data_IF_470023144427
#
_entry.id   IF_470023144427
#
_cell.length_a   1.000
_cell.length_b   1.000
_cell.length_c   1.000
_cell.angle_alpha   90.00
_cell.angle_beta   90.00
_cell.angle_gamma   90.00
#
_symmetry.space_group_name_H-M   'P 1'
#
loop_
_entity.id
_entity.type
_entity.pdbx_description
1 polymer ?
#
# COMPACT_ATOMS: atom_id res chain seq x y z
N UNK A 1 -7.80 -28.90 -54.64
CA UNK A 1 -6.97 -29.93 -55.50
C UNK A 1 -5.80 -29.58 -54.61
N UNK A 2 -5.47 -29.89 -53.54
CA UNK A 2 -4.84 -31.19 -53.45
C UNK A 2 -3.52 -31.27 -53.61
N UNK A 3 -2.63 -31.11 -52.67
CA UNK A 3 -0.46 -31.23 -52.46
C UNK A 3 -0.68 -32.13 -51.66
N UNK A 4 -0.11 -33.40 -52.62
CA UNK A 4 0.04 -34.43 -51.38
C UNK A 4 1.36 -34.31 -50.79
N UNK A 5 1.55 -35.14 -49.85
CA UNK A 5 2.43 -34.97 -48.53
C UNK A 5 3.96 -36.34 -48.77
N UNK A 6 4.69 -36.59 -48.16
CA UNK A 6 5.89 -37.30 -47.32
C UNK A 6 6.50 -37.54 -48.23
N UNK A 7 8.39 -38.15 -47.72
CA UNK A 7 8.82 -38.13 -46.42
C UNK A 7 10.09 -39.09 -46.76
N UNK A 8 11.21 -39.05 -46.58
CA UNK A 8 12.10 -39.72 -46.10
C UNK A 8 12.82 -40.71 -47.03
N UNK A 9 14.39 -40.74 -46.93
CA UNK A 9 15.90 -41.56 -46.41
C UNK A 9 16.69 -41.11 -47.61
N UNK A 10 17.86 -41.01 -47.07
CA UNK A 10 18.73 -41.79 -46.32
C UNK A 10 20.04 -42.34 -47.44
N UNK A 11 20.82 -42.01 -47.04
CA UNK A 11 22.37 -42.29 -46.60
C UNK A 11 23.73 -42.47 -48.12
N UNK A 12 24.49 -41.98 -47.41
CA UNK A 12 26.13 -42.03 -46.84
C UNK A 12 26.76 -41.32 -48.65
N UNK A 13 27.72 -40.50 -48.13
CA UNK A 13 28.63 -40.90 -48.31
C UNK A 13 30.13 -40.09 -47.24
N UNK A 14 31.02 -40.66 -46.79
CA UNK A 14 32.04 -39.71 -46.24
C UNK A 14 33.50 -39.52 -46.67
N UNK A 15 34.12 -38.52 -46.68
CA UNK A 15 35.57 -38.73 -46.71
C UNK A 15 35.78 -37.33 -46.14
N UNK A 16 37.04 -38.09 -45.55
CA UNK A 16 38.06 -37.63 -44.42
C UNK A 16 38.78 -36.43 -45.01
N UNK A 17 39.08 -34.78 -44.02
CA UNK A 17 40.26 -34.42 -44.26
C UNK A 17 40.42 -33.98 -42.87
N UNK A 18 41.51 -34.60 -42.31
CA UNK A 18 42.13 -34.21 -41.03
C UNK A 18 43.08 -32.81 -41.38
N UNK A 19 42.77 -31.73 -40.35
CA UNK A 19 44.22 -31.09 -40.27
C UNK A 19 43.54 -30.56 -38.38
N UNK A 20 44.96 -29.59 -37.75
CA UNK A 20 45.20 -30.42 -36.47
C UNK A 20 44.70 -29.21 -35.39
N UNK A 21 44.37 -29.60 -34.72
CA UNK A 21 44.41 -28.70 -32.95
C UNK A 21 44.05 -27.36 -32.70
N UNK A 22 43.19 -26.32 -32.64
CA UNK A 22 43.11 -25.27 -31.57
C UNK A 22 42.15 -25.91 -30.52
N UNK A 23 42.66 -26.27 -29.34
CA UNK A 23 42.07 -26.09 -27.88
C UNK A 23 41.58 -24.79 -27.56
N UNK A 24 40.66 -24.39 -28.06
CA UNK A 24 39.66 -23.03 -27.66
C UNK A 24 39.03 -23.53 -26.48
N UNK A 25 39.45 -23.44 -25.23
CA UNK A 25 38.55 -23.84 -24.41
C UNK A 25 38.09 -22.71 -23.96
N UNK A 26 36.49 -22.30 -24.42
CA UNK A 26 36.02 -21.02 -23.76
C UNK A 26 35.90 -20.98 -22.64
N UNK A 27 36.73 -20.90 -21.59
CA UNK A 27 36.58 -20.30 -20.37
C UNK A 27 35.08 -19.87 -20.04
N UNK A 28 33.86 -20.76 -19.22
CA UNK A 28 32.95 -19.78 -18.86
C UNK A 28 33.64 -18.56 -17.90
N UNK A 29 33.93 -17.15 -18.27
CA UNK A 29 34.20 -16.59 -16.99
C UNK A 29 32.76 -16.59 -15.87
N UNK A 30 33.57 -17.23 -14.67
CA UNK A 30 32.87 -17.11 -13.72
C UNK A 30 31.80 -15.47 -13.25
N UNK A 31 30.92 -15.32 -12.91
CA UNK A 31 30.26 -14.18 -12.91
C UNK A 31 31.28 -13.48 -11.74
N UNK A 32 31.18 -12.12 -11.95
CA UNK A 32 32.48 -11.32 -11.41
C UNK A 32 30.74 -10.54 -10.02
N UNK A 33 31.21 -10.97 -9.06
CA UNK A 33 30.18 -10.92 -7.83
C UNK A 33 30.77 -10.05 -7.18
N UNK A 34 30.17 -8.78 -7.21
CA UNK A 34 29.71 -7.51 -6.62
C UNK A 34 30.76 -7.08 -5.48
N UNK A 35 31.78 -6.63 -5.30
CA UNK A 35 32.23 -6.47 -3.89
C UNK A 35 31.62 -4.73 -3.82
N UNK A 36 30.43 -4.97 -2.51
CA UNK A 36 29.86 -3.94 -1.86
C UNK A 36 30.60 -2.97 -1.54
N UNK A 37 31.87 -3.35 -0.72
CA UNK A 37 32.69 -2.83 -0.04
C UNK A 37 33.81 -1.97 -0.59
N UNK A 38 33.89 -1.75 -1.48
CA UNK A 38 34.80 -1.35 -2.87
C UNK A 38 33.51 -0.10 -3.51
N UNK A 39 32.24 -0.29 -3.08
CA UNK A 39 31.24 1.17 -3.23
C UNK A 39 31.21 2.49 -2.08
N UNK A 40 31.02 3.55 -2.34
CA UNK A 40 30.50 4.18 -1.37
C UNK A 40 28.66 4.17 -1.68
N UNK A 41 28.30 4.30 -0.27
CA UNK A 41 26.78 4.31 -0.13
C UNK A 41 26.46 5.37 0.52
N UNK A 42 24.99 5.69 0.47
CA UNK A 42 23.89 6.80 1.42
C UNK A 42 22.92 6.39 1.20
N UNK A 43 22.13 7.01 1.97
CA UNK A 43 20.46 6.63 2.43
C UNK A 43 19.80 7.58 1.27
N UNK A 44 18.88 7.32 1.00
CA UNK A 44 18.08 7.50 0.10
C UNK A 44 16.54 7.37 0.40
N UNK A 45 15.66 8.01 0.09
CA UNK A 45 13.83 8.24 0.42
C UNK A 45 13.35 8.15 -1.32
N UNK A 46 12.57 6.81 -1.43
CA UNK A 46 11.72 6.91 -2.77
C UNK A 46 10.45 6.60 -2.56
N UNK A 47 9.98 7.40 -3.39
CA UNK A 47 8.42 7.44 -3.73
C UNK A 47 7.63 6.29 -4.47
N UNK A 48 7.17 5.61 -4.38
CA UNK A 48 6.00 5.08 -5.02
C UNK A 48 4.84 4.22 -4.84
N UNK A 49 3.97 4.29 -5.88
CA UNK A 49 2.58 3.74 -5.87
C UNK A 49 2.71 1.89 -6.29
N UNK A 50 1.74 1.74 -5.53
CA UNK A 50 1.00 0.65 -6.17
C UNK A 50 -0.33 -0.17 -5.86
N UNK A 51 -0.89 -0.88 -7.04
CA UNK A 51 -2.42 -1.23 -7.18
C UNK A 51 -2.94 -2.30 -5.85
N UNK A 52 -3.23 -2.13 -4.92
CA UNK A 52 -3.07 -2.84 -4.05
C UNK A 52 -4.07 -4.19 -3.88
N UNK A 53 -5.50 -4.19 -4.70
CA UNK A 53 -6.28 -5.00 -5.31
C UNK A 53 -5.10 -6.40 -5.96
N UNK A 54 -4.09 -6.40 -6.28
CA UNK A 54 -3.22 -7.49 -6.90
C UNK A 54 -1.94 -7.55 -5.97
N UNK A 55 -1.99 -7.50 -4.46
CA UNK A 55 -1.06 -7.24 -4.05
C UNK A 55 -1.90 -8.02 -2.51
N UNK A 56 -0.86 -8.64 -1.52
CA UNK A 56 -1.52 -9.20 -0.26
C UNK A 56 -1.27 -8.00 1.03
N UNK A 57 -0.86 -7.10 0.57
CA UNK A 57 -0.36 -5.93 1.37
C UNK A 57 0.75 -5.52 1.39
N UNK A 58 1.62 -4.21 1.24
CA UNK A 58 2.24 -4.18 1.60
C UNK A 58 3.53 -4.43 2.28
N UNK A 59 3.24 -5.14 3.58
CA UNK A 59 4.73 -6.24 4.46
C UNK A 59 4.44 -7.42 4.28
N UNK A 60 5.65 -7.55 4.06
CA UNK A 60 6.51 -8.91 3.81
C UNK A 60 5.93 -10.10 5.05
N UNK A 61 5.35 -11.06 4.08
CA UNK A 61 4.38 -12.04 5.32
C UNK A 61 5.57 -13.19 5.08
N UNK A 62 5.46 -14.34 5.64
CA UNK A 62 6.28 -15.89 5.47
C UNK A 62 5.35 -16.56 4.02
N UNK A 63 3.59 -16.71 4.14
CA UNK A 63 3.16 -17.40 3.75
C UNK A 63 2.81 -17.01 2.33
N UNK A 64 3.52 -15.84 2.05
CA UNK A 64 3.33 -15.07 0.79
C UNK A 64 4.37 -14.25 0.10
N UNK A 65 4.77 -14.55 -1.40
CA UNK A 65 5.60 -13.91 -1.85
C UNK A 65 5.17 -12.63 -2.49
N UNK A 66 3.93 -12.84 -2.68
CA UNK A 66 3.39 -11.24 -3.05
C UNK A 66 2.63 -10.30 -2.55
N UNK A 67 3.86 -9.70 -1.63
CA UNK A 67 3.94 -8.62 -0.71
C UNK A 67 4.66 -7.14 -1.65
N UNK A 68 4.13 -5.96 -1.83
CA UNK A 68 4.90 -5.14 -1.89
C UNK A 68 6.36 -4.82 -2.16
N UNK A 69 6.92 -5.33 -0.48
CA UNK A 69 7.99 -5.22 0.60
C UNK A 69 8.79 -6.27 -0.60
N UNK A 70 8.14 -8.02 -0.85
CA UNK A 70 8.62 -8.71 -1.21
C UNK A 70 9.17 -8.14 -2.65
N UNK A 71 8.48 -7.70 -3.35
CA UNK A 71 9.01 -6.95 -5.09
C UNK A 71 10.15 -6.28 -5.03
N UNK A 72 9.55 -5.31 -4.05
CA UNK A 72 11.09 -4.04 -3.84
C UNK A 72 12.26 -4.83 -3.14
N UNK A 73 12.07 -5.59 -2.00
CA UNK A 73 13.55 -6.61 -2.01
C UNK A 73 14.17 -6.96 -2.80
N UNK A 74 13.19 -7.91 -3.61
CA UNK A 74 13.83 -8.69 -4.70
C UNK A 74 15.01 -7.65 -6.20
N UNK A 75 13.98 -6.76 -5.99
CA UNK A 75 14.48 -5.68 -7.17
C UNK A 75 15.57 -4.85 -6.21
N UNK A 76 15.97 -4.44 -5.21
CA UNK A 76 17.13 -4.15 -5.12
C UNK A 76 18.25 -4.73 -4.69
N UNK A 77 17.98 -5.87 -4.38
CA UNK A 77 18.75 -6.88 -4.20
C UNK A 77 19.49 -7.38 -5.68
N UNK A 78 18.34 -7.46 -6.82
CA UNK A 78 18.93 -7.80 -7.96
C UNK A 78 19.61 -7.03 -9.04
N UNK A 79 19.21 -5.78 -8.72
CA UNK A 79 19.91 -4.44 -9.25
C UNK A 79 21.03 -4.23 -8.51
N UNK A 80 21.38 -5.09 -7.24
CA UNK A 80 22.94 -4.76 -7.24
C UNK A 80 22.69 -3.61 -5.84
N UNK A 81 21.87 -2.46 -5.82
CA UNK A 81 21.95 -1.50 -5.11
C UNK A 81 21.91 -1.63 -3.35
N UNK A 82 21.71 -2.66 -3.19
CA UNK A 82 21.58 -3.37 -1.64
C UNK A 82 22.54 -4.52 -1.42
N UNK A 83 23.29 -5.19 -0.40
CA UNK A 83 23.97 -6.37 -0.40
C UNK A 83 23.33 -7.54 0.18
N UNK A 84 22.31 -6.60 1.25
CA UNK A 84 21.65 -8.06 2.38
C UNK A 84 20.36 -7.01 2.73
N UNK A 85 19.03 -7.40 2.22
CA UNK A 85 18.05 -6.79 3.27
C UNK A 85 17.97 -6.06 4.71
N UNK A 86 18.70 -6.77 5.27
CA UNK A 86 18.75 -6.95 6.92
C UNK A 86 19.52 -5.89 7.21
N UNK A 87 21.10 -5.67 5.87
CA UNK A 87 21.87 -4.31 6.38
C UNK A 87 21.48 -3.16 5.87
N UNK A 88 20.25 -3.00 4.57
CA UNK A 88 19.87 -1.67 4.32
C UNK A 88 19.32 -0.65 4.79
N UNK A 89 18.93 -1.61 6.36
CA UNK A 89 18.12 -0.71 7.03
C UNK A 89 16.90 0.41 6.40
N UNK A 90 16.33 -0.74 6.42
CA UNK A 90 14.71 -0.79 5.20
C UNK A 90 13.79 0.10 5.68
N UNK A 91 13.05 0.99 5.90
CA UNK A 91 12.27 1.94 6.58
C UNK A 91 11.18 2.30 5.37
N UNK A 92 9.33 2.05 6.21
CA UNK A 92 8.43 2.52 5.29
C UNK A 92 7.76 3.59 6.15
N UNK A 93 6.61 4.27 5.77
CA UNK A 93 5.90 5.44 5.84
C UNK A 93 4.88 4.72 7.49
N UNK A 94 3.87 4.22 6.33
CA UNK A 94 2.70 3.56 6.54
C UNK A 94 2.61 1.72 6.00
N UNK A 95 2.19 1.28 6.87
CA UNK A 95 1.46 -0.29 6.77
C UNK A 95 0.20 -0.12 5.64
N UNK A 96 -0.15 -0.67 4.73
CA UNK A 96 -1.09 -0.31 4.26
C UNK A 96 -1.54 -2.20 4.61
N UNK A 97 -2.44 -2.62 4.72
CA UNK A 97 -3.59 -3.86 4.99
C UNK A 97 -3.55 -4.48 3.25
N UNK A 98 -3.72 -5.92 3.34
CA UNK A 98 -4.02 -7.03 1.80
C UNK A 98 -5.04 -5.56 1.12
N UNK A 99 -5.27 -5.55 -0.33
CA UNK A 99 -6.25 -4.86 -0.96
C UNK A 99 -6.00 -3.23 -1.20
N UNK A 100 -5.34 -2.73 0.04
CA UNK A 100 -4.96 -1.55 -0.08
C UNK A 100 -3.67 -0.67 -1.06
N UNK A 101 -4.31 0.27 -1.43
CA UNK A 101 -3.89 0.88 -2.54
C UNK A 101 -2.54 1.96 -1.95
N UNK A 102 -1.89 2.47 -2.63
CA UNK A 102 -0.85 3.80 -2.06
C UNK A 102 -0.31 4.45 -3.24
N UNK A 103 -0.22 5.64 -3.36
CA UNK A 103 0.43 6.30 -4.45
C UNK A 103 1.69 7.19 -3.65
N UNK A 104 1.84 8.07 -3.40
CA UNK A 104 3.18 8.50 -2.97
C UNK A 104 3.27 7.81 -0.89
N UNK A 105 3.59 6.30 -1.43
CA UNK A 105 4.12 5.87 -0.32
C UNK A 105 5.68 5.58 -0.26
N UNK A 106 6.15 6.17 0.77
CA UNK A 106 7.29 6.51 0.88
C UNK A 106 8.25 5.46 1.85
N UNK A 107 9.92 5.12 1.33
CA UNK A 107 10.46 3.86 2.15
C UNK A 107 11.62 4.16 2.09
N UNK A 108 12.78 4.10 2.95
CA UNK A 108 14.09 4.80 2.78
C UNK A 108 14.94 3.56 2.98
N UNK A 109 16.19 3.69 2.35
CA UNK A 109 16.91 1.98 2.44
C UNK A 109 18.31 2.86 2.23
N UNK A 110 19.22 2.02 2.36
CA UNK A 110 20.89 2.36 2.33
C UNK A 110 21.15 1.55 1.08
N UNK A 111 21.84 2.16 0.13
CA UNK A 111 22.05 1.73 -1.01
C UNK A 111 23.49 2.05 -1.77
N UNK A 112 24.22 1.48 -2.90
CA UNK A 112 25.55 1.82 -3.12
C UNK A 112 25.21 3.10 -4.08
N UNK A 113 26.30 3.82 -4.16
CA UNK A 113 25.88 5.03 -4.79
C UNK A 113 27.91 5.04 -5.67
N UNK A 114 27.17 6.08 -6.55
CA UNK A 114 28.29 6.74 -7.32
C UNK A 114 29.21 8.04 -7.33
N UNK A 115 28.84 8.69 -6.29
CA UNK A 115 29.22 10.10 -6.21
C UNK A 115 30.09 10.01 -4.59
N UNK A 116 31.07 9.91 -4.45
CA UNK A 116 31.67 9.64 -3.01
C UNK A 116 31.46 11.07 -2.48
N UNK A 117 31.33 12.43 -3.00
CA UNK A 117 31.90 13.53 -3.17
C UNK A 117 30.54 14.50 -2.76
N UNK A 118 29.10 13.88 -2.96
CA UNK A 118 27.81 14.23 -2.29
C UNK A 118 27.81 14.09 -0.53
N UNK A 119 27.24 15.29 -0.79
CA UNK A 119 26.69 15.16 0.99
C UNK A 119 26.19 14.13 1.92
N UNK A 120 26.64 13.30 2.78
CA UNK A 120 25.86 12.25 3.51
C UNK A 120 26.57 10.63 2.55
N UNK A 121 26.78 11.16 1.88
CA UNK A 121 27.91 9.42 1.25
C UNK A 121 28.99 9.01 2.21
N UNK A 122 28.88 8.36 2.64
CA UNK A 122 29.62 7.01 2.98
C UNK A 122 30.44 6.01 2.74
N UNK A 123 31.46 5.52 3.10
CA UNK A 123 32.25 4.14 2.85
C UNK A 123 32.10 3.45 3.85
N UNK A 124 32.21 2.06 4.03
CA UNK A 124 31.75 0.89 4.81
C UNK A 124 33.48 1.53 5.87
N UNK A 125 33.27 1.20 7.20
CA UNK A 125 34.54 1.30 7.98
C UNK A 125 35.46 0.69 7.76
N UNK A 126 35.10 -0.79 6.71
CA UNK A 126 36.08 -1.98 6.50
C UNK A 126 36.92 -1.58 5.57
N UNK A 127 36.28 -0.58 4.71
CA UNK A 127 37.20 0.02 3.35
C UNK A 127 38.69 0.32 3.30
N UNK A 128 39.44 0.03 2.62
CA UNK A 128 40.53 0.36 2.55
C UNK A 128 40.73 1.88 1.90
N UNK A 129 42.00 2.50 2.40
CA UNK A 129 41.89 4.09 2.01
C UNK A 129 43.02 4.22 0.51
N UNK A 130 43.34 3.39 -0.13
CA UNK A 130 43.44 3.03 -1.62
C UNK A 130 42.35 2.99 -2.48
N UNK A 131 41.85 2.03 -1.83
CA UNK A 131 40.03 1.96 -2.38
C UNK A 131 39.16 3.11 -2.94
N UNK A 132 39.49 3.85 -2.08
CA UNK A 132 38.64 5.39 -1.32
C UNK A 132 39.16 6.47 -2.71
N UNK A 133 40.34 6.14 -2.25
CA UNK A 133 41.44 7.27 -3.15
C UNK A 133 41.08 7.13 -4.65
N UNK A 134 41.27 5.67 -5.35
CA UNK A 134 41.27 5.25 -6.51
C UNK A 134 40.16 5.02 -7.17
N UNK A 135 38.93 5.40 -6.14
CA UNK A 135 37.77 5.44 -7.11
C UNK A 135 37.52 6.53 -7.81
N UNK A 136 36.76 5.70 -9.10
CA UNK A 136 36.29 6.49 -10.33
C UNK A 136 34.77 7.26 -9.67
N UNK A 137 34.73 7.65 -9.35
CA UNK A 137 33.74 8.66 -9.28
C UNK A 137 32.84 9.39 -10.78
N UNK A 138 31.26 9.50 -10.43
CA UNK A 138 30.68 9.82 -11.94
C UNK A 138 29.85 11.05 -11.51
N UNK A 139 29.67 11.89 -12.42
CA UNK A 139 29.44 12.86 -12.29
C UNK A 139 27.32 12.67 -12.16
N UNK A 140 26.94 12.34 -12.25
CA UNK A 140 25.32 11.61 -12.07
C UNK A 140 25.74 10.01 -10.99
N UNK A 141 24.46 10.42 -10.48
CA UNK A 141 24.41 8.98 -9.38
C UNK A 141 23.51 7.68 -10.18
N UNK A 142 23.34 6.43 -9.92
CA UNK A 142 22.97 5.73 -10.42
C UNK A 142 21.26 6.14 -10.84
N UNK A 143 20.97 5.26 -11.57
CA UNK A 143 19.47 5.74 -11.73
C UNK A 143 18.12 4.38 -11.35
N UNK A 144 18.56 4.85 -9.83
CA UNK A 144 17.77 4.01 -9.00
C UNK A 144 16.39 4.09 -9.53
N UNK A 145 15.44 4.90 -9.52
CA UNK A 145 14.07 4.40 -9.96
C UNK A 145 14.21 3.18 -11.51
N UNK A 146 14.79 4.30 -13.02
CA UNK A 146 15.22 3.18 -13.88
C UNK A 146 15.45 1.75 -13.44
N UNK A 147 16.68 1.43 -12.47
CA UNK A 147 16.49 0.37 -12.17
C UNK A 147 15.87 -0.49 -11.16
N UNK A 148 15.25 0.23 -10.62
CA UNK A 148 13.94 -0.63 -9.66
C UNK A 148 12.59 -0.90 -10.79
N UNK A 149 12.29 0.29 -11.76
CA UNK A 149 11.12 -0.26 -12.47
C UNK A 149 11.58 -1.33 -13.34
N UNK A 150 12.61 -1.36 -13.39
CA UNK A 150 13.02 -2.47 -14.97
C UNK A 150 12.71 -3.54 -14.60
N UNK A 151 12.60 -4.17 -13.20
CA UNK A 151 12.17 -5.28 -12.19
C UNK A 151 10.85 -5.22 -11.43
N UNK A 152 10.21 -4.08 -11.25
CA UNK A 152 9.42 -4.34 -10.62
C UNK A 152 8.13 -4.55 -11.57
N UNK A 153 7.24 -5.05 -10.84
CA UNK A 153 5.43 -5.27 -11.74
C UNK A 153 5.34 -4.23 -12.47
N UNK A 154 4.25 -4.36 -13.30
CA UNK A 154 3.41 -3.06 -14.03
C UNK A 154 2.70 -2.02 -12.74
N UNK A 155 2.15 -3.01 -11.63
CA UNK A 155 1.49 -2.74 -10.69
C UNK A 155 1.98 -1.95 -9.32
N UNK A 156 3.41 -2.31 -9.78
CA UNK A 156 4.12 -1.23 -8.60
C UNK A 156 5.09 -0.55 -9.54
N UNK A 157 5.24 0.75 -9.19
CA UNK A 157 6.15 1.51 -9.87
C UNK A 157 6.47 3.01 -9.04
N UNK A 158 7.94 2.81 -9.00
CA UNK A 158 8.96 3.90 -8.24
C UNK A 158 8.92 5.45 -9.15
N UNK A 159 8.72 6.07 -8.79
CA UNK A 159 8.62 8.08 -9.82
C UNK A 159 9.67 8.74 -9.21
N UNK A 160 9.88 8.74 -7.80
CA UNK A 160 11.06 10.16 -7.05
C UNK A 160 11.67 9.19 -6.20
N UNK A 161 12.98 9.74 -6.26
CA UNK A 161 13.56 9.72 -5.23
C UNK A 161 14.31 10.23 -4.75
N UNK A 162 15.11 10.49 -3.16
CA UNK A 162 15.76 11.86 -2.55
C UNK A 162 16.73 11.63 -1.80
N UNK A 163 18.34 11.74 -2.00
CA UNK A 163 19.30 12.14 -0.67
C UNK A 163 18.54 12.41 0.35
N UNK A 164 19.05 11.74 1.30
CA UNK A 164 18.27 11.76 3.37
C UNK A 164 19.27 11.63 3.74
N UNK A 165 19.25 12.70 5.19
CA UNK A 165 20.35 12.41 6.25
C UNK A 165 20.32 10.66 6.42
N UNK A 166 21.31 10.58 7.09
CA UNK A 166 21.82 8.84 7.67
C UNK A 166 20.95 8.12 8.32
N UNK A 167 19.88 8.77 9.10
CA UNK A 167 19.49 9.36 10.46
C UNK A 167 17.80 9.21 10.05
N UNK A 168 17.57 9.32 8.46
CA UNK A 168 16.27 9.59 8.10
C UNK A 168 15.79 8.30 8.47
N UNK A 169 14.24 8.25 8.99
CA UNK A 169 13.22 6.77 8.76
C UNK A 169 12.01 7.39 8.27
N UNK A 170 11.64 6.77 6.91
CA UNK A 170 10.65 6.86 6.75
C UNK A 170 9.20 7.35 7.32
N UNK A 171 9.29 6.66 8.18
CA UNK A 171 7.81 6.02 9.26
C UNK A 171 8.37 7.29 10.28
N UNK A 172 8.96 7.70 11.57
CA UNK A 172 9.45 8.23 12.20
C UNK A 172 9.25 9.71 11.80
N UNK A 173 9.56 10.38 11.16
CA UNK A 173 10.48 11.66 10.09
C UNK A 173 9.11 12.29 9.40
N UNK A 174 8.26 11.08 8.94
CA UNK A 174 6.70 11.51 8.55
C UNK A 174 5.81 12.30 9.66
N UNK A 175 5.56 13.68 8.75
CA UNK A 175 4.48 14.27 9.78
C UNK A 175 3.40 14.63 9.40
N UNK A 176 2.76 13.71 8.57
CA UNK A 176 1.69 13.86 8.13
C UNK A 176 1.02 12.59 6.77
N UNK A 177 -0.05 12.03 7.38
CA UNK A 177 -0.54 10.83 6.36
C UNK A 177 -1.80 11.37 5.85
N UNK A 178 -2.21 11.37 4.44
CA UNK A 178 -3.37 11.72 3.76
C UNK A 178 -4.00 10.25 3.08
N UNK A 179 -5.43 9.90 3.65
CA UNK A 179 -5.62 8.57 2.55
C UNK A 179 -6.73 9.47 1.75
N UNK A 180 -7.59 8.62 0.99
CA UNK A 180 -8.17 8.73 0.16
C UNK A 180 -9.35 7.71 -0.10
N UNK A 181 -10.68 7.95 0.21
CA UNK A 181 -11.68 6.51 -0.11
C UNK A 181 -12.43 6.93 -0.79
N UNK A 182 -12.56 6.31 -1.90
CA UNK A 182 -13.87 6.87 -3.35
C UNK A 182 -14.68 5.62 -3.25
N UNK A 183 -16.02 5.63 -3.30
CA UNK A 183 -17.46 4.97 -3.42
C UNK A 183 -18.47 5.59 -4.24
N UNK A 184 -19.09 5.16 -4.61
CA UNK A 184 -20.42 5.40 -5.43
C UNK A 184 -21.47 6.03 -4.28
N UNK A 185 -21.94 7.45 -4.88
CA UNK A 185 -22.85 8.39 -4.23
C UNK A 185 -23.84 7.80 -3.66
N UNK A 186 -24.35 6.85 -4.12
CA UNK A 186 -25.86 5.82 -4.29
C UNK A 186 -27.04 7.09 -3.30
N UNK A 187 -27.48 6.88 -2.71
CA UNK A 187 -28.62 7.00 -1.75
C UNK A 187 -28.18 8.02 -0.66
N UNK A 188 -26.61 8.39 -1.01
CA UNK A 188 -26.21 9.04 0.65
C UNK A 188 -26.33 10.47 0.49
N UNK A 189 -26.43 11.22 2.00
CA UNK A 189 -26.72 12.26 2.60
C UNK A 189 -25.51 12.72 2.84
N UNK A 190 -24.69 13.11 1.42
CA UNK A 190 -23.50 13.97 1.73
C UNK A 190 -23.22 15.35 2.74
N UNK A 191 -24.18 15.84 2.98
CA UNK A 191 -24.65 17.33 3.89
C UNK A 191 -24.04 16.72 5.51
N UNK A 192 -24.98 15.12 5.90
CA UNK A 192 -24.52 14.91 7.44
C UNK A 192 -23.60 14.20 6.96
N UNK A 193 -23.11 13.24 5.94
CA UNK A 193 -21.72 12.82 5.89
C UNK A 193 -20.86 13.87 6.47
N UNK A 194 -20.86 15.52 5.91
CA UNK A 194 -19.85 16.14 5.63
C UNK A 194 -19.91 16.95 7.54
N UNK A 195 -21.01 16.75 7.67
CA UNK A 195 -21.31 17.17 9.28
C UNK A 195 -20.57 16.81 10.07
N UNK A 196 -20.76 15.33 9.84
CA UNK A 196 -20.38 14.13 10.80
C UNK A 196 -18.85 14.28 10.98
N UNK A 197 -17.83 14.09 9.29
CA UNK A 197 -16.90 14.27 9.20
C UNK A 197 -16.35 14.71 9.58
N UNK A 198 -16.52 16.48 9.37
CA UNK A 198 -15.95 17.70 10.75
C UNK A 198 -15.36 17.35 12.20
N UNK A 199 -16.92 16.41 12.64
CA UNK A 199 -16.71 16.12 14.13
C UNK A 199 -15.35 15.20 14.81
N UNK A 200 -14.51 14.61 13.54
CA UNK A 200 -13.17 14.60 13.41
C UNK A 200 -12.07 14.80 13.45
N UNK A 201 -12.20 15.92 13.11
CA UNK A 201 -10.98 17.18 13.17
C UNK A 201 -10.36 17.46 14.76
N UNK A 202 -9.39 17.64 14.76
CA UNK A 202 -8.85 17.54 16.46
C UNK A 202 -7.71 16.64 16.63
N UNK A 203 -8.00 16.44 17.93
CA UNK A 203 -6.98 15.41 18.84
C UNK A 203 -8.23 14.86 19.63
N UNK A 204 -8.62 13.40 19.61
CA UNK A 204 -9.26 12.40 20.18
C UNK A 204 -8.62 10.81 20.67
N UNK A 205 -9.28 10.15 21.38
CA UNK A 205 -8.96 8.94 21.30
C UNK A 205 -10.21 8.31 20.27
N UNK A 206 -9.11 7.74 19.27
CA UNK A 206 -10.24 6.60 18.35
C UNK A 206 -9.90 5.48 18.71
N UNK A 207 -10.35 4.74 19.80
CA UNK A 207 -10.31 3.67 20.35
C UNK A 207 -11.42 2.53 19.38
N UNK A 208 -12.64 3.71 19.72
CA UNK A 208 -14.02 3.04 19.11
C UNK A 208 -14.25 3.49 17.75
N UNK A 209 -13.20 3.65 17.21
CA UNK A 209 -12.61 3.70 15.14
C UNK A 209 -11.50 2.69 14.97
N UNK A 210 -11.17 2.24 15.88
CA UNK A 210 -10.08 1.44 15.60
C UNK A 210 -10.16 -0.43 15.55
N UNK A 211 -9.20 -1.25 15.08
CA UNK A 211 -9.32 -2.42 15.33
C UNK A 211 -7.88 -2.91 16.64
N UNK A 212 -8.10 -2.83 17.51
CA UNK A 212 -7.18 -3.46 18.63
C UNK A 212 -6.22 -4.93 17.91
N UNK A 213 -5.59 -4.44 18.28
CA UNK A 213 -4.83 -6.24 17.77
C UNK A 213 -4.13 -6.63 19.47
N UNK A 214 -4.48 -7.15 19.89
CA UNK A 214 -4.22 -8.24 20.93
C UNK A 214 -2.53 -8.71 21.50
N UNK A 215 -1.05 -8.20 20.18
CA UNK A 215 -0.57 -7.74 20.79
C UNK A 215 0.38 -6.70 21.60
N UNK A 216 0.77 -7.64 23.09
CA UNK A 216 1.53 -6.47 24.01
C UNK A 216 1.97 -5.45 23.75
N UNK A 217 2.99 -5.23 22.40
CA UNK A 217 2.82 -3.95 22.86
C UNK A 217 2.28 -2.61 21.98
N UNK A 218 1.28 -3.57 20.93
CA UNK A 218 -0.01 -2.37 20.64
C UNK A 218 -1.24 -2.19 21.61
N UNK A 219 -1.34 -3.04 22.68
CA UNK A 219 -2.54 -3.34 23.51
C UNK A 219 -1.78 -1.98 24.34
N UNK A 220 -0.73 -1.39 24.59
CA UNK A 220 0.05 0.05 25.30
C UNK A 220 0.34 1.22 24.40
N UNK A 221 0.00 1.14 23.07
CA UNK A 221 -0.18 2.27 22.10
C UNK A 221 -1.37 2.96 22.74
N UNK A 222 -1.09 4.31 22.85
CA UNK A 222 -1.96 5.42 22.75
C UNK A 222 -2.57 5.51 21.80
N UNK A 223 -4.25 5.54 21.76
CA UNK A 223 -5.01 5.15 20.86
C UNK A 223 -5.60 7.06 20.40
N UNK A 224 -5.22 8.16 20.86
CA UNK A 224 -5.40 9.42 20.49
C UNK A 224 -4.57 10.05 19.42
N UNK A 225 -4.81 10.04 18.42
CA UNK A 225 -4.41 10.90 16.99
C UNK A 225 -4.86 12.35 16.88
N UNK A 226 -4.45 12.79 16.17
CA UNK A 226 -4.46 14.23 15.73
C UNK A 226 -5.09 14.36 14.11
N UNK A 227 -6.22 14.40 14.10
CA UNK A 227 -6.82 14.60 12.31
C UNK A 227 -6.75 16.00 12.36
N UNK A 228 -5.88 16.17 10.91
CA UNK A 228 -5.90 17.68 10.19
C UNK A 228 -6.42 18.57 9.42
N UNK A 229 -7.13 17.45 8.61
CA UNK A 229 -8.46 17.57 7.64
C UNK A 229 -9.28 16.53 7.32
N UNK A 230 -10.59 16.74 7.33
CA UNK A 230 -11.32 15.87 6.85
C UNK A 230 -12.21 16.33 5.47
N UNK A 231 -12.33 15.55 4.24
CA UNK A 231 -13.31 16.59 2.90
C UNK A 231 -14.09 15.18 3.09
N UNK A 232 -15.33 15.29 2.44
CA UNK A 232 -16.39 15.02 2.03
C UNK A 232 -16.68 15.25 0.30
N UNK A 233 -16.28 14.46 -0.54
CA UNK A 233 -16.49 15.51 -1.99
C UNK A 233 -16.85 14.68 -3.38
N UNK A 234 -18.27 14.92 -3.92
CA UNK A 234 -18.50 14.28 -5.34
C UNK A 234 -17.40 14.86 -6.21
N UNK A 235 -16.69 14.24 -6.56
CA UNK A 235 -15.65 14.07 -7.57
C UNK A 235 -15.60 13.49 -9.01
N UNK A 236 -16.64 13.14 -9.23
CA UNK A 236 -17.21 13.04 -10.51
C UNK A 236 -19.40 13.30 -10.46
N UNK A 237 -19.68 13.61 -11.89
CA UNK A 237 -21.18 13.48 -11.96
C UNK A 237 -21.26 12.43 -13.37
N UNK A 238 -22.59 11.60 -12.98
CA UNK A 238 -22.83 10.76 -13.90
C UNK A 238 -23.98 11.66 -14.68
N UNK A 239 -24.10 11.94 -15.72
CA UNK A 239 -24.88 12.49 -16.48
C UNK A 239 -26.10 11.99 -16.61
N UNK A 240 -27.21 12.21 -16.12
CA UNK A 240 -28.78 11.32 -15.59
C UNK A 240 -28.97 10.66 -14.95
N UNK A 241 -27.80 10.19 -14.24
CA UNK A 241 -28.04 8.86 -12.58
C UNK A 241 -27.17 9.40 -11.66
N UNK A 242 -27.62 10.14 -10.47
CA UNK A 242 -26.95 10.86 -9.58
C UNK A 242 -26.12 9.77 -8.61
N UNK A 243 -26.85 8.47 -9.03
CA UNK A 243 -26.29 7.06 -7.73
C UNK A 243 -25.32 6.94 -8.06
N UNK A 244 -24.98 6.97 -9.51
CA UNK A 244 -23.69 6.54 -9.82
C UNK A 244 -22.08 7.16 -9.96
N UNK A 245 -22.56 8.62 -9.35
CA UNK A 245 -21.58 9.69 -9.21
C UNK A 245 -20.68 9.66 -8.50
N UNK A 246 -19.11 9.54 -8.43
CA UNK A 246 -18.08 9.25 -7.47
C UNK A 246 -18.17 10.03 -6.34
N UNK A 247 -18.00 9.69 -5.22
CA UNK A 247 -17.60 10.65 -3.86
C UNK A 247 -16.52 9.91 -3.53
N UNK A 248 -15.39 10.82 -2.75
CA UNK A 248 -14.17 10.93 -2.41
C UNK A 248 -14.07 11.06 -1.05
N UNK A 249 -14.10 10.48 0.27
CA UNK A 249 -13.37 10.99 1.29
C UNK A 249 -11.99 10.66 1.81
N UNK A 250 -11.50 12.38 1.64
CA UNK A 250 -10.29 12.54 2.38
C UNK A 250 -9.67 12.61 3.74
N UNK A 251 -9.36 11.68 4.32
CA UNK A 251 -8.47 11.95 5.28
C UNK A 251 -7.17 12.23 5.71
N UNK A 252 -6.41 13.58 6.47
CA UNK A 252 -5.29 13.93 6.70
C UNK A 252 -5.07 13.72 8.13
N UNK A 253 -3.59 13.32 8.44
CA UNK A 253 -3.82 13.32 10.18
C UNK A 253 -2.61 12.73 10.68
N UNK A 254 -1.72 12.75 12.06
CA UNK A 254 -0.86 12.41 12.43
C UNK A 254 -0.01 10.99 11.85
N UNK A 255 -1.29 10.46 12.07
CA UNK A 255 -1.11 9.08 11.63
C UNK A 255 -2.33 8.14 12.34
N UNK A 256 -2.42 6.73 12.00
CA UNK A 256 -4.31 5.82 11.98
C UNK A 256 -3.32 4.86 12.62
N UNK A 257 -4.39 4.67 13.42
CA UNK A 257 -4.57 3.03 14.09
C UNK A 257 -5.20 2.30 12.93
N UNK A 258 -4.92 0.60 13.56
CA UNK A 258 -5.17 -0.03 12.63
C UNK A 258 -6.77 -0.26 11.87
N UNK A 259 -7.21 -0.28 11.15
CA UNK A 259 -8.53 -0.15 10.91
C UNK A 259 -8.90 1.37 10.26
N UNK A 260 -8.44 2.48 10.92
CA UNK A 260 -9.30 3.15 11.60
C UNK A 260 -9.75 3.98 10.36
N UNK A 261 -9.29 4.35 9.22
CA UNK A 261 -10.25 4.88 8.45
C UNK A 261 -11.64 4.12 7.82
N UNK A 262 -11.32 2.57 7.33
CA UNK A 262 -12.39 2.13 7.32
C UNK A 262 -13.51 1.59 7.95
N UNK A 263 -13.07 2.12 8.88
CA UNK A 263 -14.00 1.85 10.31
C UNK A 263 -14.80 3.62 9.98
N UNK A 264 -14.20 4.67 10.18
CA UNK A 264 -15.05 6.05 10.06
C UNK A 264 -15.48 5.81 8.43
N UNK A 265 -15.45 5.19 7.62
CA UNK A 265 -16.09 4.85 6.52
C UNK A 265 -17.23 4.38 6.81
N UNK A 266 -17.58 3.61 7.95
CA UNK A 266 -18.52 2.37 7.76
C UNK A 266 -19.80 3.45 8.56
N UNK A 267 -19.28 4.56 9.81
CA UNK A 267 -20.03 5.14 10.20
C UNK A 267 -20.30 6.44 9.65
N UNK A 268 -19.70 6.75 8.78
CA UNK A 268 -20.34 7.77 7.88
C UNK A 268 -21.00 7.51 6.88
N UNK A 269 -21.08 5.97 6.71
CA UNK A 269 -21.92 5.08 5.39
C UNK A 269 -23.80 5.11 6.35
N UNK A 270 -23.41 4.73 7.20
CA UNK A 270 -24.93 4.74 8.36
C UNK A 270 -25.49 5.82 8.65
N UNK A 271 -24.57 6.84 8.69
CA UNK A 271 -25.00 8.71 8.30
C UNK A 271 -25.34 8.84 7.37
N UNK A 272 -24.92 8.42 6.38
CA UNK A 272 -25.17 8.38 4.94
C UNK A 272 -26.62 8.10 4.45
N UNK A 273 -26.66 6.80 5.16
CA UNK A 273 -28.29 6.37 4.71
C UNK A 273 -28.88 6.93 5.67
N UNK A 274 -28.76 7.95 6.24
CA UNK A 274 -30.13 7.74 7.97
C UNK A 274 -30.31 7.36 8.97
N UNK A 275 -29.56 6.30 9.01
CA UNK A 275 -29.76 5.36 10.10
C UNK A 275 -29.29 5.81 11.33
N UNK A 276 -28.54 6.69 11.21
CA UNK A 276 -27.45 7.92 12.31
C UNK A 276 -27.48 8.99 12.19
N UNK A 277 -27.72 9.59 13.49
CA UNK A 277 -27.52 10.91 13.87
C UNK A 277 -25.69 11.78 13.36
N UNK A 278 -25.28 12.44 12.78
CA UNK A 278 -23.72 13.30 12.63
C UNK A 278 -23.57 13.04 14.13
N UNK A 279 -24.27 13.72 15.33
CA UNK A 279 -22.98 13.45 16.43
C UNK A 279 -22.80 12.11 17.02
N UNK A 280 -23.12 10.84 16.56
CA UNK A 280 -22.85 10.13 16.82
C UNK A 280 -21.18 9.86 16.78
N UNK A 281 -20.66 10.66 15.97
CA UNK A 281 -19.14 10.39 15.82
C UNK A 281 -18.72 10.80 16.83
N UNK A 282 -18.87 12.35 17.52
CA UNK A 282 -18.39 12.58 18.61
C UNK A 282 -18.54 11.56 20.51
N UNK A 283 -19.62 11.07 20.11
CA UNK A 283 -20.51 9.90 21.07
C UNK A 283 -19.61 9.11 21.05
N UNK A 284 -18.71 8.21 19.73
CA UNK A 284 -18.04 7.15 19.50
C UNK A 284 -16.63 7.71 20.31
N UNK A 285 -16.51 9.01 20.17
CA UNK A 285 -15.11 9.81 20.56
C UNK A 285 -15.28 9.97 22.09
N UNK A 286 -16.06 9.51 22.47
CA UNK A 286 -16.51 9.80 24.05
C UNK A 286 -16.45 8.82 24.67
N UNK A 287 -14.87 7.82 25.19
CA UNK A 287 -14.71 6.74 25.97
C UNK A 287 -15.69 6.50 27.31
N UNK A 288 -16.47 7.53 27.53
CA UNK A 288 -16.91 7.33 29.23
C UNK A 288 -18.96 6.43 28.48
N UNK A 289 -18.95 7.30 27.03
CA UNK A 289 -20.12 6.79 26.76
C UNK A 289 -20.28 5.72 26.05
N UNK A 290 -19.07 5.45 25.71
CA UNK A 290 -18.83 4.12 24.92
C UNK A 290 -17.59 3.19 25.27
N UNK A 291 -17.13 2.88 26.34
CA UNK A 291 -16.57 2.83 27.00
C UNK A 291 -16.02 1.43 26.19
N UNK A 292 -16.59 0.66 25.70
CA UNK A 292 -16.28 -0.34 24.30
C UNK A 292 -17.03 -0.36 23.25
N UNK A 293 -15.68 -0.56 21.89
CA UNK A 293 -16.11 -0.18 20.44
C UNK A 293 -17.63 -1.04 20.43
N UNK A 294 -18.79 -0.52 20.11
CA UNK A 294 -19.75 -1.12 19.53
C UNK A 294 -19.73 -1.82 18.38
N UNK A 295 -20.23 -3.39 18.08
CA UNK A 295 -20.16 -4.25 17.03
C UNK A 295 -20.63 -3.84 15.80
N UNK A 296 -19.54 -3.81 14.85
CA UNK A 296 -19.59 -2.87 13.51
C UNK A 296 -19.37 -3.27 12.55
N UNK A 297 -19.43 -3.48 11.20
CA UNK A 297 -18.93 -3.97 9.85
C UNK A 297 -17.68 -3.04 9.20
N UNK A 298 -16.55 -3.90 9.08
CA UNK A 298 -15.47 -3.03 8.53
C UNK A 298 -15.74 -3.11 6.79
N UNK A 299 -15.48 -1.40 6.78
CA UNK A 299 -15.57 -1.02 5.56
C UNK A 299 -14.61 -2.08 3.99
N UNK A 300 -14.74 -2.12 3.21
CA UNK A 300 -14.08 -2.93 1.94
C UNK A 300 -13.07 -2.24 2.30
N UNK A 301 -11.77 -2.90 1.89
CA UNK A 301 -10.07 -2.47 1.66
C UNK A 301 -9.85 -1.73 0.06
N UNK A 302 -10.53 -2.25 -0.59
CA UNK A 302 -9.78 -2.22 -1.81
C UNK A 302 -10.13 -0.30 -2.00
N UNK A 303 -11.18 0.23 -1.67
CA UNK A 303 -11.33 1.27 -2.28
C UNK A 303 -10.66 2.93 -1.76
N UNK A 304 -9.55 2.15 -0.57
CA UNK A 304 -8.53 3.20 0.10
C UNK A 304 -7.71 3.08 -0.54
N UNK A 305 -7.20 4.48 -0.89
CA UNK A 305 -5.64 4.89 -0.97
C UNK A 305 -4.95 5.33 -0.12
N UNK A 306 -3.70 5.11 0.51
CA UNK A 306 -3.11 6.02 0.91
C UNK A 306 -2.21 6.87 0.07
N UNK A 307 -2.74 8.13 0.37
CA UNK A 307 -2.34 8.76 -1.16
C UNK A 307 -0.78 9.75 -0.84
N UNK A 308 -0.73 10.14 0.07
CA UNK A 308 0.69 11.12 0.58
C UNK A 308 0.84 11.21 2.01
N UNK A 309 2.32 11.08 1.89
CA UNK A 309 3.16 10.95 2.95
C UNK A 309 4.02 12.43 3.27
N UNK A 310 3.72 12.63 4.17
CA UNK A 310 4.23 14.80 4.51
C UNK A 310 5.66 14.38 4.88
N UNK A 311 6.26 15.18 4.40
CA UNK A 311 7.45 15.43 5.30
C UNK A 311 8.17 16.75 5.50
N UNK A 312 9.38 17.49 6.16
CA UNK A 312 9.49 18.49 6.11
C UNK A 312 10.04 18.73 4.60
N UNK A 313 10.69 20.31 4.14
CA UNK A 313 10.96 20.12 2.60
C UNK A 313 12.20 20.32 3.06
N UNK A 314 12.92 20.53 4.06
CA UNK A 314 14.44 20.57 4.28
C UNK A 314 15.02 19.47 4.27
N UNK A 315 14.27 18.24 5.10
CA UNK A 315 14.29 16.64 5.16
C UNK A 315 14.19 16.15 3.92
N UNK A 316 13.18 16.52 2.61
CA UNK A 316 13.24 15.46 1.38
C UNK A 316 13.48 16.62 0.76
N UNK A 317 13.93 16.71 -0.21
CA UNK A 317 13.78 16.87 -1.74
C UNK A 317 13.70 16.05 -2.81
N UNK A 318 12.25 16.22 -3.48
CA UNK A 318 12.34 14.66 -4.27
C UNK A 318 12.91 14.92 -5.73
N UNK A 319 13.59 14.52 -6.31
CA UNK A 319 14.30 13.86 -7.51
C UNK A 319 13.49 12.99 -8.20
N UNK A 320 12.79 13.82 -9.47
CA UNK A 320 11.53 13.05 -10.48
C UNK A 320 12.81 12.60 -11.67
N UNK A 321 12.04 10.93 -11.96
CA UNK A 321 12.41 10.43 -12.92
C UNK A 321 11.93 10.85 -14.14
N UNK A 322 13.04 11.04 -15.66
CA UNK A 322 11.89 11.52 -16.81
C UNK A 322 11.37 10.12 -17.62
N UNK A 323 11.25 9.27 -16.74
CA UNK A 323 10.48 8.27 -16.89
C UNK A 323 9.13 8.04 -16.43
N UNK A 324 9.13 8.95 -15.68
CA UNK A 324 7.48 9.44 -15.33
C UNK A 324 6.33 9.49 -16.21
N UNK A 325 6.86 9.90 -17.55
CA UNK A 325 5.73 9.46 -18.50
C UNK A 325 5.29 8.50 -19.11
N UNK A 326 6.49 7.21 -19.13
CA UNK A 326 6.08 6.25 -18.95
C UNK A 326 4.67 5.25 -18.47
N UNK A 327 5.06 5.77 -16.93
CA UNK A 327 4.18 5.59 -16.04
C UNK A 327 3.14 6.44 -16.03
N UNK A 328 2.88 7.38 -16.04
CA UNK A 328 1.37 7.90 -16.23
C UNK A 328 0.76 7.32 -17.82
N UNK A 329 1.27 6.88 -18.79
CA UNK A 329 0.82 6.36 -19.78
C UNK A 329 0.57 4.88 -19.65
N UNK A 330 1.16 4.30 -19.17
CA UNK A 330 0.60 3.09 -17.91
C UNK A 330 -0.73 3.41 -16.92
N UNK A 331 -0.41 4.17 -16.72
CA UNK A 331 -1.93 4.26 -15.76
C UNK A 331 -3.43 4.78 -16.26
N UNK A 332 -2.96 5.72 -17.45
CA UNK A 332 -3.77 5.62 -18.30
C UNK A 332 -4.42 4.94 -19.18
N UNK A 333 -3.71 3.87 -19.25
CA UNK A 333 -4.02 2.29 -20.23
C UNK A 333 -4.65 1.55 -19.26
N UNK A 334 -4.72 1.56 -17.95
CA UNK A 334 -5.06 0.33 -16.71
C UNK A 334 -6.37 1.10 -16.83
N UNK A 335 -6.26 2.23 -16.16
CA UNK A 335 -7.95 3.36 -16.01
C UNK A 335 -8.49 3.21 -17.36
N UNK A 336 -8.44 3.34 -18.57
CA UNK A 336 -9.18 3.10 -19.32
C UNK A 336 -9.69 1.62 -19.83
N UNK A 337 -9.10 0.64 -19.59
CA UNK A 337 -9.62 -0.42 -19.40
C UNK A 337 -10.45 -1.03 -18.45
N UNK A 338 -10.26 0.12 -17.34
CA UNK A 338 -11.44 -0.24 -16.15
C UNK A 338 -12.75 0.71 -16.44
N UNK A 339 -12.60 2.14 -17.29
CA UNK A 339 -13.17 2.40 -17.56
C UNK A 339 -14.50 2.22 -18.24
N UNK A 340 -13.87 1.60 -19.64
CA UNK A 340 -14.06 0.41 -20.57
C UNK A 340 -15.57 -1.15 -20.12
N UNK A 341 -14.86 -1.49 -19.06
CA UNK A 341 -15.66 -2.11 -17.98
C UNK A 341 -16.77 -2.14 -17.22
N UNK A 342 -16.69 -0.40 -16.62
CA UNK A 342 -17.35 0.12 -15.71
C UNK A 342 -18.64 0.40 -16.97
N UNK A 343 -17.80 0.65 -17.79
CA UNK A 343 -19.35 1.58 -19.00
C UNK A 343 -20.21 -0.15 -19.49
N UNK A 344 -19.09 -1.16 -19.46
CA UNK A 344 -20.10 -2.30 -20.24
C UNK A 344 -21.06 -2.77 -19.13
N UNK A 345 -20.85 -2.54 -17.71
CA UNK A 345 -21.59 -3.24 -16.85
C UNK A 345 -22.64 -2.39 -16.52
N UNK A 346 -22.09 -0.92 -16.55
CA UNK A 346 -23.44 0.41 -16.60
C UNK A 346 -24.50 -0.13 -17.56
N UNK A 347 -24.26 -0.36 -18.96
CA UNK A 347 -24.98 -0.64 -20.24
C UNK A 347 -25.62 -2.08 -19.56
N UNK A 348 -25.08 -3.03 -18.63
CA UNK A 348 -26.13 -4.10 -18.78
C UNK A 348 -26.69 -3.83 -17.55
N UNK A 349 -26.07 -2.61 -16.55
CA UNK A 349 -27.48 -2.50 -15.69
C UNK A 349 -28.60 -1.73 -15.95
N UNK A 350 -28.58 -0.23 -16.73
CA UNK A 350 -29.65 0.04 -17.37
C UNK A 350 -30.77 -1.00 -18.15
N UNK A 351 -29.87 -1.70 -18.98
CA UNK A 351 -30.87 -2.36 -19.58
C UNK A 351 -32.10 -3.76 -18.80
N UNK A 352 -31.17 -4.48 -17.47
CA UNK A 352 -31.96 -5.14 -16.64
C UNK A 352 -32.75 -4.34 -15.40
N UNK A 353 -32.27 -3.20 -15.57
CA UNK A 353 -33.33 -2.37 -14.48
C UNK A 353 -34.52 -1.96 -15.25
N UNK A 354 -34.34 -2.15 -16.61
CA UNK A 354 -35.57 -1.22 -17.35
C UNK A 354 -36.26 -3.10 -17.71
N UNK A 355 -35.91 -4.33 -17.08
CA UNK A 355 -36.55 -5.77 -17.88
C UNK A 355 -37.72 -6.08 -16.30
N UNK A 356 -37.16 -4.72 -15.39
CA UNK A 356 -37.83 -5.68 -13.68
C UNK A 356 -38.13 -4.27 -13.03
N UNK A 357 -39.26 -3.88 -12.37
CA UNK A 357 -39.36 -3.22 -11.19
C UNK A 357 -38.56 -3.54 -10.28
N UNK A 358 -38.07 -2.00 -9.53
CA UNK A 358 -37.32 -2.56 -8.08
C UNK A 358 -37.71 -1.06 -7.51
N UNK A 359 -37.73 -1.63 -5.98
CA UNK A 359 -38.01 -0.58 -5.24
C UNK A 359 -37.29 0.21 -5.23
N UNK A 360 -37.37 1.45 -4.78
CA UNK A 360 -35.91 2.45 -4.57
C UNK A 360 -34.58 2.25 -4.07
N UNK A 361 -34.59 1.67 -2.70
CA UNK A 361 -33.48 1.06 -2.02
C UNK A 361 -33.07 -0.19 -2.46
N UNK A 362 -33.29 -0.60 -3.68
CA UNK A 362 -33.18 -2.05 -3.89
C UNK A 362 -32.24 -1.19 -5.38
N UNK A 363 -32.48 -0.92 -6.04
CA UNK A 363 -31.96 0.00 -6.85
C UNK A 363 -29.80 0.43 -6.19
N UNK A 364 -29.73 0.79 -5.34
CA UNK A 364 -28.69 1.28 -4.12
C UNK A 364 -28.05 0.40 -3.60
N UNK A 365 -28.47 -1.01 -3.72
CA UNK A 365 -28.00 -1.83 -2.58
C UNK A 365 -26.84 -2.53 -3.00
N UNK A 366 -26.12 -2.89 -4.12
CA UNK A 366 -25.37 -3.29 -4.30
C UNK A 366 -24.11 -2.15 -4.47
N UNK A 367 -24.35 -1.03 -4.60
CA UNK A 367 -23.02 -0.22 -4.36
C UNK A 367 -22.98 0.28 -2.69
N UNK A 368 -23.65 0.05 -2.11
CA UNK A 368 -23.54 -0.05 -0.73
C UNK A 368 -23.25 -1.42 0.02
N UNK A 369 -23.56 -2.68 -0.80
CA UNK A 369 -22.80 -3.88 -0.01
C UNK A 369 -21.61 -3.76 -0.32
N UNK A 370 -20.75 -3.18 -1.96
CA UNK A 370 -19.63 -2.93 -2.31
C UNK A 370 -18.54 -2.20 -1.30
N UNK A 371 -19.32 -0.99 -0.26
CA UNK A 371 -18.31 -0.30 0.82
C UNK A 371 -18.59 -1.40 2.29
N UNK A 372 -19.20 -2.42 2.08
CA UNK A 372 -18.92 -3.34 3.55
C UNK A 372 -18.22 -4.63 2.91
N UNK A 373 -17.69 -5.11 3.84
CA UNK A 373 -17.13 -6.64 3.69
C UNK A 373 -18.25 -7.56 4.08
N UNK A 374 -19.45 -7.62 4.35
CA UNK A 374 -20.20 -8.19 4.98
C UNK A 374 -21.94 -7.41 3.74
N UNK A 375 -22.67 -8.76 4.16
CA UNK A 375 -23.97 -8.13 3.19
C UNK A 375 -24.67 -7.15 4.74
N UNK A 376 -25.38 -6.57 3.64
CA UNK A 376 -26.37 -5.54 4.23
C UNK A 376 -27.39 -6.32 5.24
N UNK A 377 -26.74 -6.23 6.57
CA UNK A 377 -28.51 -6.36 7.40
C UNK A 377 -29.60 -5.92 7.33
N UNK A 378 -30.60 -7.11 6.76
CA UNK A 378 -32.26 -6.36 6.35
C UNK A 378 -33.14 -5.46 7.36
N UNK A 379 -32.25 -5.81 8.69
CA UNK A 379 -33.24 -4.82 9.86
C UNK A 379 -31.44 -3.89 10.77
N UNK A 380 -31.56 -2.85 10.19
CA UNK A 380 -30.81 -2.11 10.92
C UNK A 380 -31.20 -1.87 12.51
N UNK A 381 -29.64 -2.31 13.31
CA UNK A 381 -29.68 -2.07 14.81
C UNK A 381 -28.52 -0.59 15.01
N UNK A 382 -29.50 0.15 15.78
CA UNK A 382 -28.87 1.46 15.96
C UNK A 382 -27.74 1.32 17.12
N UNK A 383 -26.60 2.09 17.15
CA UNK A 383 -24.95 1.97 17.38
C UNK A 383 -25.65 1.78 18.88
N UNK A 384 -26.16 2.24 19.48
CA UNK A 384 -26.72 2.51 20.98
C UNK A 384 -27.10 1.43 21.62
N UNK A 385 -27.73 0.07 20.41
CA UNK A 385 -28.24 -0.82 21.09
C UNK A 385 -27.29 -2.49 20.59
N UNK A 386 -26.25 -2.17 19.58
CA UNK A 386 -25.60 -2.69 19.59
C UNK A 386 -24.55 -3.51 21.02
N UNK A 387 -24.16 -4.64 21.01
CA UNK A 387 -23.25 -5.52 22.15
C UNK A 387 -22.01 -4.69 21.71
N UNK A 388 -20.90 -4.29 23.29
CA UNK A 388 -20.09 -3.80 22.76
C UNK A 388 -18.43 -4.92 22.87
N UNK A 389 -17.84 -4.65 22.02
CA UNK A 389 -16.23 -5.44 22.06
C UNK A 389 -16.01 -5.35 23.44
N UNK A 390 -14.86 -6.16 23.64
CA UNK A 390 -14.16 -6.11 25.05
C UNK A 390 -13.40 -4.96 25.40
N UNK A 391 -13.47 -4.60 26.82
CA UNK A 391 -12.72 -2.95 26.83
C UNK A 391 -11.23 -3.28 27.00
N UNK A 392 -10.46 -2.41 26.83
CA UNK A 392 -9.05 -2.33 27.11
C UNK A 392 -8.22 -2.80 28.38
N UNK A 393 -9.01 -2.64 29.11
CA UNK A 393 -8.82 -3.60 30.63
C UNK A 393 -9.07 -4.97 30.38
N UNK A 394 -9.97 -5.59 30.17
CA UNK A 394 -10.84 -6.54 29.74
C UNK A 394 -9.36 -7.30 29.16
N UNK A 395 -9.41 -6.90 27.51
CA UNK A 395 -8.46 -7.76 26.81
C UNK A 395 -6.84 -7.53 27.28
N UNK A 396 -6.31 -6.53 28.28
CA UNK A 396 -5.18 -6.99 28.85
C UNK A 396 -5.33 -7.95 30.24
N UNK A 397 -6.45 -8.09 30.82
CA UNK A 397 -6.56 -8.86 31.49
C UNK A 397 -6.57 -10.88 30.81
N UNK A 398 -7.02 -10.59 29.49
CA UNK A 398 -7.08 -11.94 29.03
C UNK A 398 -5.60 -12.47 28.50
N UNK A 399 -4.82 -11.24 28.10
CA UNK A 399 -3.76 -11.53 27.49
C UNK A 399 -2.67 -11.71 28.57
N UNK A 400 -2.62 -11.30 29.58
CA UNK A 400 -1.69 -11.46 30.66
C UNK A 400 -2.48 -12.89 31.23
N UNK A 401 -3.73 -13.31 31.69
CA UNK A 401 -4.00 -14.95 31.76
C UNK A 401 -3.75 -15.47 30.85
N UNK A 402 -3.41 -15.49 29.30
CA UNK A 402 -2.80 -16.31 28.11
C UNK A 402 -1.51 -16.39 28.27
N UNK A 403 -0.60 -15.83 29.01
CA UNK A 403 0.79 -15.55 29.23
C UNK A 403 1.24 -16.66 29.64
N UNK A 404 0.88 -16.00 31.45
CA UNK A 404 0.73 -16.94 32.61
C UNK A 404 0.33 -18.57 32.05
N UNK A 405 -0.81 -19.43 31.51
CA UNK A 405 -1.17 -20.14 30.58
C UNK A 405 0.14 -21.07 30.45
N UNK A 406 0.86 -20.00 29.19
CA UNK A 406 2.05 -20.15 28.04
C UNK A 406 2.85 -20.33 29.21
N UNK A 407 2.90 -20.15 30.04
CA UNK A 407 4.78 -19.58 31.09
C UNK A 407 4.61 -21.43 32.28
N UNK A 408 3.52 -21.79 32.14
CA UNK A 408 2.72 -22.96 33.29
C UNK A 408 3.11 -24.25 32.15
N UNK A 409 2.23 -23.92 31.02
CA UNK A 409 2.55 -25.25 30.13
C UNK A 409 4.36 -25.70 29.72
N UNK A 410 5.12 -24.22 29.86
CA UNK A 410 6.52 -24.87 29.49
C UNK A 410 7.42 -24.96 30.81
N UNK A 411 6.84 -24.75 31.52
CA UNK A 411 7.91 -24.86 33.22
C UNK A 411 7.49 -26.68 33.85
N UNK A 412 6.27 -26.84 33.13
CA UNK A 412 6.07 -28.14 33.66
C UNK A 412 7.11 -29.52 32.42
N UNK A 413 7.93 -29.02 31.82
CA UNK A 413 8.31 -30.20 31.40
C UNK A 413 9.97 -30.54 31.72
#
# INVERSE_FOLDING_TARGET
MSFPCKKQLFAKKAEKRQSPDDQNQQKAKKPKILDFSAHPKRKIAFQFYYLGWEHDGLVQQLDTANTVEKHLMDALLKTKMIESWENCEFSRCGRTDKGVSAFKQTAAVVVRSTCPQDPDVFWDESTPEDVKNNYKSKPEELPYVKMLNGLLPKTIRVFAWAPVKREFNARFDCNRRTYKYSFAKADLDLEKMREAASLLIGEHDYINFCQMDLNEKRLTQATVRKIYEVKVEQVSTHPGNDIYSMVELTVSGSGFLWHMIRYIVTVLQEIGRGNEQPTLVSELLDTQKYPGRPHYTLSSDTPLCLFDCGYKEEDVAWIYDSDIKKTIVGLQKTWAAYQARSRMMENMLEELTGMVEMAPGEVTKGLHEFVQDRPIQMKYVKFEQREMCDTVELKKQKLAMKIAEKSEAVGGK
#
